data_IF_538947010277
#
_entry.id   IF_538947010277
#
_cell.length_a   1.000
_cell.length_b   1.000
_cell.length_c   1.000
_cell.angle_alpha   90.00
_cell.angle_beta   90.00
_cell.angle_gamma   90.00
#
_symmetry.space_group_name_H-M   'P 1'
#
loop_
_entity.id
_entity.type
_entity.pdbx_description
1 polymer ?
#
# COMPACT_ATOMS: atom_id res chain seq x y z
N UNK A 1 41.25 43.73 -54.46
CA UNK A 1 39.51 43.78 -54.93
C UNK A 1 38.84 43.72 -54.00
N UNK A 2 38.40 44.06 -52.95
CA UNK A 2 37.53 43.67 -51.77
C UNK A 2 36.02 42.91 -52.31
N UNK A 3 35.80 41.74 -51.08
CA UNK A 3 34.53 41.97 -50.90
C UNK A 3 34.67 41.13 -49.27
N UNK A 4 34.39 41.79 -48.14
CA UNK A 4 34.08 40.95 -47.13
C UNK A 4 32.70 40.86 -46.75
N UNK A 5 31.94 40.14 -46.98
CA UNK A 5 30.27 39.87 -46.38
C UNK A 5 30.53 38.86 -45.49
N UNK A 6 31.06 39.60 -44.29
CA UNK A 6 30.40 39.51 -42.80
C UNK A 6 28.78 38.92 -42.52
N UNK A 7 28.34 37.78 -42.19
CA UNK A 7 27.71 37.54 -41.50
C UNK A 7 27.54 36.45 -40.66
N UNK A 8 28.80 37.60 -39.81
CA UNK A 8 28.78 36.81 -38.77
C UNK A 8 27.60 36.88 -37.50
N UNK A 9 27.10 36.36 -36.39
CA UNK A 9 25.77 36.45 -35.72
C UNK A 9 24.45 36.05 -35.92
N UNK A 10 24.12 34.48 -35.44
CA UNK A 10 23.59 34.90 -34.14
C UNK A 10 23.81 33.04 -33.89
N UNK A 11 24.78 32.70 -33.34
CA UNK A 11 24.99 31.10 -32.52
C UNK A 11 24.27 31.92 -31.16
N UNK A 12 22.16 31.78 -31.36
CA UNK A 12 21.36 32.06 -30.35
C UNK A 12 21.69 30.28 -29.30
N UNK A 13 22.93 30.77 -28.31
CA UNK A 13 22.71 30.03 -26.97
C UNK A 13 21.62 30.30 -26.26
N UNK A 14 20.91 29.42 -26.24
CA UNK A 14 19.66 29.12 -25.43
C UNK A 14 20.29 28.71 -24.61
N UNK A 15 19.45 29.61 -23.04
CA UNK A 15 19.99 29.98 -21.78
C UNK A 15 20.74 28.40 -21.21
N UNK A 16 21.36 28.71 -20.20
CA UNK A 16 21.85 26.99 -19.61
C UNK A 16 21.20 25.98 -19.08
N UNK A 17 19.56 26.43 -19.09
CA UNK A 17 18.53 25.18 -18.72
C UNK A 17 18.56 24.43 -19.46
N UNK A 18 18.86 24.59 -20.72
CA UNK A 18 19.14 22.82 -21.68
C UNK A 18 19.98 21.71 -21.33
N UNK A 19 20.85 21.74 -20.63
CA UNK A 19 21.70 20.95 -20.64
C UNK A 19 21.29 20.29 -19.27
N UNK A 20 20.81 21.16 -17.95
CA UNK A 20 20.09 20.44 -16.78
C UNK A 20 18.84 19.80 -17.00
N UNK A 21 18.22 20.19 -18.15
CA UNK A 21 16.44 19.95 -18.68
C UNK A 21 16.91 18.66 -19.32
N UNK A 22 18.08 18.39 -20.00
CA UNK A 22 18.42 16.99 -20.97
C UNK A 22 18.51 16.26 -19.99
N UNK A 23 20.31 16.49 -18.96
CA UNK A 23 20.15 15.27 -18.14
C UNK A 23 19.04 14.93 -17.09
N UNK A 24 18.11 15.60 -16.63
CA UNK A 24 16.88 15.29 -15.76
C UNK A 24 16.07 14.51 -16.82
N UNK A 25 15.61 15.10 -18.18
CA UNK A 25 15.02 13.91 -18.96
C UNK A 25 15.44 12.54 -19.02
N UNK A 26 16.78 12.52 -19.63
CA UNK A 26 17.29 11.17 -19.20
C UNK A 26 17.39 10.65 -18.00
N UNK A 27 17.53 10.95 -17.35
CA UNK A 27 17.50 10.32 -15.66
C UNK A 27 15.82 10.07 -15.59
N UNK A 28 15.08 10.89 -15.81
CA UNK A 28 13.46 10.31 -16.07
C UNK A 28 13.32 9.48 -17.05
N UNK A 29 13.73 9.19 -18.18
CA UNK A 29 13.32 8.56 -19.07
C UNK A 29 13.79 7.00 -18.70
N UNK A 30 15.19 7.06 -18.16
CA UNK A 30 14.96 5.64 -17.34
C UNK A 30 14.78 5.22 -16.07
N UNK A 31 14.80 6.16 -15.76
CA UNK A 31 13.66 5.49 -14.07
C UNK A 31 12.21 5.47 -14.70
N UNK A 32 11.76 6.35 -15.60
CA UNK A 32 10.61 5.41 -16.54
C UNK A 32 10.40 4.14 -17.00
N UNK A 33 11.68 3.95 -18.02
CA UNK A 33 12.02 2.55 -18.79
C UNK A 33 12.15 1.86 -17.71
N UNK A 34 13.11 1.60 -16.76
CA UNK A 34 13.68 0.32 -15.93
C UNK A 34 11.89 -0.14 -14.78
N UNK A 35 11.51 1.31 -14.46
CA UNK A 35 10.61 0.94 -13.61
C UNK A 35 8.80 0.30 -13.98
N UNK A 36 8.88 1.12 -15.22
CA UNK A 36 7.33 0.76 -16.35
C UNK A 36 7.47 -1.08 -16.46
N UNK A 37 8.35 -1.42 -16.47
CA UNK A 37 8.76 -2.53 -16.69
C UNK A 37 7.88 -3.59 -15.55
N UNK A 38 9.02 -3.82 -14.54
CA UNK A 38 8.22 -4.31 -13.28
C UNK A 38 6.56 -3.89 -13.03
N UNK A 39 6.47 -2.31 -12.80
CA UNK A 39 5.27 -1.61 -12.26
C UNK A 39 3.68 -2.61 -12.89
N UNK A 40 4.38 -2.68 -14.17
CA UNK A 40 2.81 -3.27 -14.70
C UNK A 40 2.55 -4.78 -14.32
N UNK A 41 4.07 -5.59 -13.93
CA UNK A 41 3.46 -6.96 -13.40
C UNK A 41 2.87 -6.96 -11.94
N UNK A 42 3.46 -5.65 -11.12
CA UNK A 42 2.65 -5.34 -9.57
C UNK A 42 1.32 -5.52 -9.29
N UNK A 43 1.20 -4.49 -10.38
CA UNK A 43 -0.42 -4.26 -10.48
C UNK A 43 -1.17 -5.38 -10.73
N UNK A 44 -1.14 -7.05 -11.04
CA UNK A 44 -1.76 -7.75 -11.06
C UNK A 44 -1.57 -8.34 -9.52
N UNK A 45 -0.46 -8.72 -8.88
CA UNK A 45 -0.85 -9.40 -7.73
C UNK A 45 -0.99 -8.36 -6.66
N UNK A 46 -0.83 -6.80 -6.44
CA UNK A 46 -1.85 -5.84 -5.88
C UNK A 46 -3.28 -6.30 -6.21
N UNK A 47 -3.56 -6.39 -7.07
CA UNK A 47 -4.60 -6.44 -7.19
C UNK A 47 -5.70 -7.99 -6.39
N UNK A 48 -5.24 -8.28 -6.73
CA UNK A 48 -4.63 -10.33 -5.64
C UNK A 48 -5.01 -9.73 -4.41
N UNK A 49 -4.00 -8.81 -3.58
CA UNK A 49 -3.40 -8.95 -2.77
C UNK A 49 -4.93 -7.98 -2.04
N UNK A 50 -5.28 -7.02 -2.79
CA UNK A 50 -6.33 -6.01 -2.15
C UNK A 50 -7.65 -7.32 -2.17
N UNK A 51 -8.14 -7.48 -3.30
CA UNK A 51 -9.26 -9.17 -3.30
C UNK A 51 -8.91 -9.87 -2.02
N UNK A 52 -8.41 -10.45 -1.79
CA UNK A 52 -7.56 -10.89 -0.27
C UNK A 52 -8.08 -10.28 1.00
N UNK A 53 -7.61 -9.18 0.38
CA UNK A 53 -7.83 -8.19 2.07
C UNK A 53 -9.64 -7.83 2.43
N UNK A 54 -9.96 -7.47 0.60
CA UNK A 54 -11.24 -7.57 1.05
C UNK A 54 -12.32 -8.56 1.61
N UNK A 55 -11.80 -9.70 1.18
CA UNK A 55 -12.30 -11.09 1.33
C UNK A 55 -11.88 -11.32 3.15
N UNK A 56 -10.84 -11.16 3.63
CA UNK A 56 -10.42 -11.64 4.73
C UNK A 56 -11.07 -10.69 6.09
N UNK A 57 -11.30 -9.34 5.39
CA UNK A 57 -12.08 -8.24 6.57
C UNK A 57 -13.49 -8.88 6.53
N UNK A 58 -14.33 -9.19 5.07
CA UNK A 58 -15.62 -9.79 4.87
C UNK A 58 -15.92 -10.55 5.69
N UNK A 59 -15.07 -11.38 5.99
CA UNK A 59 -15.22 -13.12 7.03
C UNK A 59 -14.71 -12.56 8.60
N UNK A 60 -13.51 -11.58 8.65
CA UNK A 60 -13.34 -11.03 10.15
C UNK A 60 -14.62 -10.31 10.58
N UNK A 61 -15.33 -9.42 9.63
CA UNK A 61 -16.46 -8.66 9.86
C UNK A 61 -17.68 -9.82 10.65
N UNK A 62 -17.83 -10.94 9.38
CA UNK A 62 -18.57 -11.62 10.09
C UNK A 62 -18.77 -12.50 10.92
N UNK A 63 -17.63 -13.23 11.24
CA UNK A 63 -17.21 -14.10 12.37
C UNK A 63 -17.78 -12.82 13.85
N UNK A 64 -16.87 -11.87 13.74
CA UNK A 64 -17.03 -11.26 14.70
C UNK A 64 -18.61 -10.67 14.90
N UNK A 65 -19.60 -10.21 14.34
CA UNK A 65 -20.89 -10.31 14.18
C UNK A 65 -21.33 -11.80 14.91
N UNK A 66 -21.09 -12.71 14.68
CA UNK A 66 -21.35 -14.09 14.89
C UNK A 66 -21.12 -14.10 16.32
N UNK A 67 -19.81 -13.61 16.84
CA UNK A 67 -19.46 -14.20 18.32
C UNK A 67 -20.24 -13.23 19.29
N UNK A 68 -20.30 -11.89 18.62
CA UNK A 68 -21.08 -11.34 19.65
C UNK A 68 -22.34 -11.41 19.59
N UNK A 69 -23.26 -11.89 18.79
CA UNK A 69 -24.18 -12.65 18.91
C UNK A 69 -24.13 -14.21 19.42
N UNK A 70 -23.66 -15.13 19.59
CA UNK A 70 -23.34 -16.33 20.08
C UNK A 70 -23.22 -15.87 21.81
N UNK A 71 -22.59 -14.98 22.13
CA UNK A 71 -22.23 -14.48 23.34
C UNK A 71 -23.78 -14.15 24.38
N UNK A 72 -24.05 -13.11 23.27
CA UNK A 72 -25.39 -12.61 23.85
C UNK A 72 -26.67 -13.19 24.04
N UNK A 73 -26.90 -14.96 22.94
CA UNK A 73 -28.01 -15.72 23.20
C UNK A 73 -27.64 -16.70 23.70
N UNK A 74 -26.07 -17.16 24.24
CA UNK A 74 -25.91 -18.28 25.53
C UNK A 74 -25.51 -17.05 26.90
N UNK A 75 -25.35 -16.10 27.25
CA UNK A 75 -25.11 -15.31 28.09
C UNK A 75 -26.03 -13.97 28.74
N UNK A 76 -27.15 -14.67 28.56
CA UNK A 76 -27.92 -13.39 28.47
C UNK A 76 -27.83 -12.73 29.84
N UNK A 77 -27.36 -13.14 31.13
CA UNK A 77 -26.94 -12.45 32.22
C UNK A 77 -25.55 -11.20 32.02
N UNK A 78 -24.97 -11.60 31.29
CA UNK A 78 -23.89 -10.93 30.45
C UNK A 78 -24.52 -9.84 29.41
N UNK A 79 -25.13 -10.20 28.79
CA UNK A 79 -25.93 -9.45 27.78
C UNK A 79 -27.13 -7.90 28.77
N UNK A 80 -27.26 -8.07 29.63
CA UNK A 80 -28.93 -7.35 30.33
C UNK A 80 -27.67 -6.65 31.40
N UNK A 81 -28.58 -5.87 31.52
CA UNK A 81 -27.56 -4.83 32.89
C UNK A 81 -26.92 -4.24 32.61
N UNK A 82 -25.81 -3.44 33.96
CA UNK A 82 -24.97 -3.22 34.29
C UNK A 82 -23.51 -3.99 33.63
N UNK A 83 -23.76 -5.00 33.16
CA UNK A 83 -22.75 -5.72 32.30
C UNK A 83 -22.69 -6.03 30.71
N UNK A 84 -23.49 -5.51 30.04
CA UNK A 84 -24.10 -5.19 28.53
C UNK A 84 -22.54 -4.66 27.65
N UNK A 85 -21.83 -4.09 28.69
CA UNK A 85 -20.13 -3.82 27.86
C UNK A 85 -19.51 -5.28 27.89
N UNK A 86 -19.62 -6.35 28.15
CA UNK A 86 -19.24 -7.17 28.57
C UNK A 86 -18.74 -8.19 27.55
N UNK A 87 -20.01 -8.28 26.30
CA UNK A 87 -20.36 -9.03 24.87
C UNK A 87 -19.23 -8.43 23.89
N UNK A 88 -19.52 -6.63 24.11
CA UNK A 88 -18.08 -5.89 23.06
C UNK A 88 -16.71 -6.76 23.31
N UNK A 89 -16.49 -6.65 25.09
CA UNK A 89 -14.85 -6.55 25.32
C UNK A 89 -14.40 -8.04 25.02
N UNK A 90 -15.18 -8.90 24.82
CA UNK A 90 -14.95 -10.22 23.91
C UNK A 90 -14.59 -9.69 22.82
N UNK A 91 -15.41 -9.30 22.34
CA UNK A 91 -15.21 -9.56 20.78
C UNK A 91 -14.11 -8.40 20.33
N UNK A 92 -13.51 -7.44 21.69
CA UNK A 92 -12.26 -6.73 21.20
C UNK A 92 -11.28 -7.42 21.42
N UNK A 93 -11.32 -8.30 22.68
CA UNK A 93 -9.87 -9.61 22.36
C UNK A 93 -9.85 -10.24 21.41
N UNK A 94 -11.12 -10.71 20.71
CA UNK A 94 -10.92 -11.63 20.13
C UNK A 94 -10.20 -10.84 18.79
N UNK A 95 -10.59 -9.67 18.59
CA UNK A 95 -9.96 -9.11 17.59
C UNK A 95 -8.41 -9.04 17.60
N UNK A 96 -7.83 -8.49 18.60
CA UNK A 96 -6.72 -8.27 19.34
C UNK A 96 -5.80 -9.31 19.49
N UNK A 97 -6.55 -11.19 19.57
CA UNK A 97 -6.17 -12.50 19.42
C UNK A 97 -5.70 -12.42 17.86
N UNK A 98 -7.11 -12.14 17.10
CA UNK A 98 -6.29 -12.28 15.16
C UNK A 98 -5.30 -11.56 14.93
N UNK A 99 -5.31 -10.21 15.41
CA UNK A 99 -3.70 -9.14 15.18
C UNK A 99 -2.62 -9.65 15.74
N UNK A 100 -2.57 -10.07 17.22
CA UNK A 100 -1.65 -10.61 17.25
C UNK A 100 -0.86 -12.25 16.71
N UNK A 101 -1.77 -13.13 15.90
CA UNK A 101 -1.73 -14.32 15.26
C UNK A 101 -1.25 -13.57 14.42
N UNK A 102 -2.06 -12.78 13.82
CA UNK A 102 -1.24 -12.42 11.77
C UNK A 102 0.40 -11.67 11.99
N UNK A 103 0.18 -11.06 13.28
CA UNK A 103 2.17 -10.56 13.50
C UNK A 103 2.32 -11.70 13.68
N UNK A 104 2.69 -12.72 14.35
CA UNK A 104 2.94 -14.39 15.04
C UNK A 104 3.34 -14.66 13.64
N UNK A 105 2.72 -14.72 12.69
CA UNK A 105 3.14 -15.80 11.65
C UNK A 105 3.72 -15.19 10.84
N UNK A 106 3.87 -13.45 10.41
CA UNK A 106 4.67 -12.89 9.88
C UNK A 106 6.29 -12.77 10.32
N UNK A 107 6.13 -12.61 11.73
CA UNK A 107 7.64 -13.17 12.55
C UNK A 107 8.50 -14.92 12.57
N UNK A 108 7.07 -15.52 12.21
CA UNK A 108 7.42 -16.97 12.37
C UNK A 108 8.23 -17.64 10.66
N UNK A 109 8.11 -16.55 9.67
CA UNK A 109 8.45 -16.58 8.39
C UNK A 109 9.98 -16.18 7.95
N UNK A 110 10.54 -15.04 9.23
CA UNK A 110 11.47 -14.38 9.26
C UNK A 110 12.73 -15.34 9.79
N UNK A 111 12.40 -16.40 10.92
CA UNK A 111 12.81 -16.87 12.07
C UNK A 111 13.34 -18.49 10.85
N UNK A 112 12.32 -18.64 9.76
CA UNK A 112 12.70 -19.83 8.99
C UNK A 112 13.87 -19.40 7.58
N UNK A 113 14.03 -18.18 7.58
CA UNK A 113 14.93 -17.67 6.29
C UNK A 113 16.04 -17.56 6.71
N UNK A 114 16.81 -17.29 7.86
CA UNK A 114 17.80 -17.29 8.91
C UNK A 114 18.27 -18.55 9.74
#
# INVERSE_FOLDING_TARGET
MADQGRTASSSAKKPDNGQFGEVFDLVKAYATQETIGPLKGIGRKIAWGLSGAIALSMGLFFISLGLLRLVQVKLPRLARGAWSWAPYGIVFVFCVLVTAFALSRISKIEKELN
#
